data_IF_349271062369
#
_entry.id   IF_349271062369
#
_cell.length_a   1.000
_cell.length_b   1.000
_cell.length_c   1.000
_cell.angle_alpha   90.00
_cell.angle_beta   90.00
_cell.angle_gamma   90.00
#
_symmetry.space_group_name_H-M   'P 1'
#
loop_
_entity.id
_entity.type
_entity.pdbx_description
1 polymer ?
#
# COMPACT_ATOMS: atom_id res chain seq x y z
N UNK A 1 -2.92 -30.97 -9.71
CA UNK A 1 -2.22 -30.09 -8.66
C UNK A 1 -3.18 -29.05 -7.83
N UNK A 2 -2.40 -28.70 -6.81
CA UNK A 2 -2.75 -27.53 -6.31
C UNK A 2 -2.06 -26.05 -6.48
N UNK A 3 -3.17 -25.10 -5.82
CA UNK A 3 -2.33 -23.68 -6.96
C UNK A 3 -3.59 -22.71 -5.91
N UNK A 4 -2.71 -21.65 -5.68
CA UNK A 4 -3.05 -20.71 -4.63
C UNK A 4 -2.45 -19.46 -5.11
N UNK A 5 -3.71 -18.70 -5.81
CA UNK A 5 -3.48 -17.67 -6.69
C UNK A 5 -3.86 -15.94 -5.10
N UNK A 6 -2.56 -15.53 -5.09
CA UNK A 6 -3.10 -14.26 -4.16
C UNK A 6 -2.06 -12.89 -4.71
N UNK A 7 -3.70 -11.66 -5.23
CA UNK A 7 -3.15 -10.56 -5.47
C UNK A 7 -3.99 -9.77 -4.32
N UNK A 8 -3.08 -8.46 -4.39
CA UNK A 8 -3.79 -7.75 -3.30
C UNK A 8 -3.64 -6.44 -4.30
N UNK A 9 -4.49 -5.26 -3.93
CA UNK A 9 -4.43 -3.10 -4.09
C UNK A 9 -3.20 -3.24 -3.31
N UNK A 10 -2.76 -1.57 -3.92
CA UNK A 10 -1.84 -0.73 -3.28
C UNK A 10 -2.55 0.26 -2.63
N UNK A 11 -2.54 0.03 -1.44
CA UNK A 11 -3.18 1.27 -0.66
C UNK A 11 -2.66 2.55 -0.73
N UNK A 12 -3.39 4.10 -0.60
CA UNK A 12 -2.75 4.89 -1.13
C UNK A 12 -2.60 5.89 0.48
N UNK A 13 -1.65 6.04 0.45
CA UNK A 13 -1.86 6.64 2.06
C UNK A 13 -1.02 8.33 1.53
N UNK A 14 -1.99 9.67 2.14
CA UNK A 14 -1.79 10.58 2.01
C UNK A 14 -0.78 11.13 2.76
N UNK A 15 0.18 12.03 2.47
CA UNK A 15 1.46 12.61 3.46
C UNK A 15 1.03 14.47 3.23
N UNK A 16 0.96 14.86 4.32
CA UNK A 16 1.20 16.65 4.06
C UNK A 16 2.91 16.97 4.27
N UNK A 17 3.03 18.02 3.65
CA UNK A 17 3.78 18.88 3.18
C UNK A 17 4.59 18.93 4.86
N UNK A 18 5.65 18.66 5.02
CA UNK A 18 6.89 18.45 5.73
C UNK A 18 7.68 19.55 5.40
N UNK A 19 8.31 19.90 7.20
CA UNK A 19 9.95 20.78 6.88
C UNK A 19 10.82 19.71 6.65
N UNK A 20 11.73 20.46 5.36
CA UNK A 20 12.96 19.61 5.23
C UNK A 20 13.56 19.02 5.87
N UNK A 21 14.46 18.02 5.88
CA UNK A 21 14.89 16.92 6.89
C UNK A 21 15.12 15.99 7.08
N UNK A 22 15.73 15.03 7.70
CA UNK A 22 14.98 13.54 8.24
C UNK A 22 13.94 13.51 9.29
N UNK A 23 13.14 13.11 8.22
CA UNK A 23 12.07 13.08 9.12
C UNK A 23 11.34 11.37 9.14
N UNK A 24 10.73 10.93 10.22
CA UNK A 24 9.99 9.74 9.95
C UNK A 24 8.69 9.82 9.55
N UNK A 25 7.92 8.49 8.91
CA UNK A 25 6.27 8.58 8.71
C UNK A 25 6.15 8.08 9.31
N UNK A 26 4.92 8.15 10.24
CA UNK A 26 4.13 6.84 11.06
C UNK A 26 2.77 7.01 9.70
N UNK A 27 2.97 5.63 9.16
CA UNK A 27 1.75 4.99 8.60
C UNK A 27 0.26 4.96 9.20
N UNK A 28 -0.65 5.52 8.66
CA UNK A 28 -1.62 5.41 9.33
C UNK A 28 -2.20 3.66 9.37
N UNK A 29 -3.63 2.98 10.00
CA UNK A 29 -4.09 2.01 9.65
C UNK A 29 -4.13 1.57 7.72
N UNK A 30 -3.47 0.96 7.66
CA UNK A 30 -3.36 0.16 5.94
C UNK A 30 -4.84 -0.76 5.47
N UNK A 31 -5.47 -0.73 4.57
CA UNK A 31 -6.31 -1.58 4.06
C UNK A 31 -6.36 -2.11 2.92
N UNK A 32 -6.20 -3.41 3.22
CA UNK A 32 -5.59 -3.83 1.46
C UNK A 32 -6.75 -4.91 1.25
N UNK A 33 -6.94 -5.08 0.04
CA UNK A 33 -8.63 -5.87 -0.78
C UNK A 33 -7.38 -6.99 -1.06
N UNK A 34 -7.88 -8.42 -1.13
CA UNK A 34 -6.86 -9.92 -1.44
C UNK A 34 -8.09 -10.07 -2.47
N UNK A 35 -7.53 -10.63 -3.74
CA UNK A 35 -8.14 -11.55 -4.32
C UNK A 35 -7.41 -12.66 -3.83
N UNK A 36 -8.10 -13.94 -3.64
CA UNK A 36 -8.01 -15.66 -3.47
C UNK A 36 -8.30 -16.28 -4.87
N UNK A 37 -7.43 -16.81 -5.50
CA UNK A 37 -7.99 -17.86 -5.99
C UNK A 37 -7.37 -19.26 -5.67
N UNK A 38 -7.98 -20.18 -4.78
CA UNK A 38 -7.82 -21.09 -4.12
C UNK A 38 -8.21 -22.68 -5.54
N UNK A 39 -7.56 -23.34 -5.96
CA UNK A 39 -7.74 -24.23 -6.55
C UNK A 39 -6.97 -25.92 -6.01
N UNK A 40 -7.86 -26.62 -5.93
CA UNK A 40 -7.39 -28.24 -5.39
C UNK A 40 -7.19 -28.98 -6.21
N UNK A 41 -6.66 -30.09 -6.44
CA UNK A 41 -6.22 -30.87 -7.58
C UNK A 41 -7.94 -31.73 -7.51
N UNK A 42 -7.99 -32.33 -8.92
CA UNK A 42 -9.17 -33.30 -9.12
C UNK A 42 -9.50 -34.20 -8.11
N UNK A 43 -10.77 -34.40 -7.46
CA UNK A 43 -11.33 -35.43 -6.59
C UNK A 43 -11.04 -34.70 -5.11
N UNK A 44 -10.42 -32.95 -5.30
CA UNK A 44 -9.61 -32.48 -3.90
C UNK A 44 -10.39 -31.72 -3.50
N UNK A 45 -11.38 -31.44 -2.19
CA UNK A 45 -11.99 -30.23 -1.79
C UNK A 45 -11.61 -29.55 -0.67
N UNK A 46 -11.65 -28.47 -0.63
CA UNK A 46 -11.23 -26.94 -0.32
C UNK A 46 -12.05 -27.26 1.73
N UNK A 47 -10.96 -27.63 2.04
CA UNK A 47 -10.68 -27.94 3.97
C UNK A 47 -11.14 -26.72 4.39
N UNK A 48 -10.12 -25.53 3.93
CA UNK A 48 -9.68 -24.29 4.60
C UNK A 48 -8.82 -23.20 4.05
N UNK A 49 -9.27 -22.04 4.14
CA UNK A 49 -8.54 -20.85 3.61
C UNK A 49 -7.87 -20.03 5.07
N UNK A 50 -6.52 -20.13 4.89
CA UNK A 50 -6.54 -18.64 5.61
C UNK A 50 -5.57 -17.57 5.28
N UNK A 51 -5.54 -16.45 5.25
CA UNK A 51 -4.32 -15.19 5.18
C UNK A 51 -3.82 -14.64 6.22
N UNK A 52 -3.13 -13.44 6.45
CA UNK A 52 -2.09 -12.97 7.49
C UNK A 52 -1.50 -12.20 7.00
N UNK A 53 -1.36 -10.78 7.59
CA UNK A 53 -0.49 -9.48 7.48
C UNK A 53 -0.32 -9.06 8.51
N UNK A 54 1.01 -8.83 9.02
CA UNK A 54 1.31 -8.54 10.49
C UNK A 54 0.48 -9.10 11.51
N UNK A 55 0.18 -8.82 12.18
CA UNK A 55 -0.98 -10.12 13.30
C UNK A 55 -2.29 -9.68 12.79
N UNK A 56 -2.94 -9.46 11.74
CA UNK A 56 -4.15 -9.50 11.36
C UNK A 56 -4.27 -10.83 10.70
N UNK A 57 -5.48 -11.75 11.06
CA UNK A 57 -5.54 -12.65 10.27
C UNK A 57 -6.58 -13.06 9.66
N UNK A 58 -7.11 -13.67 8.82
CA UNK A 58 -8.63 -14.33 8.17
C UNK A 58 -8.47 -16.08 8.15
N UNK A 59 -9.30 -16.50 8.52
CA UNK A 59 -9.39 -17.66 8.59
C UNK A 59 -10.80 -17.99 7.68
N UNK A 60 -10.99 -18.80 6.60
CA UNK A 60 -12.81 -19.15 5.81
C UNK A 60 -12.23 -20.87 5.88
N UNK A 61 -13.69 -21.18 6.90
CA UNK A 61 -13.61 -22.81 6.99
C UNK A 61 -14.00 -23.45 4.95
N UNK A 62 -13.94 -24.52 5.22
CA UNK A 62 -14.67 -25.02 3.86
C UNK A 62 -16.16 -24.92 3.63
N UNK A 63 -16.90 -24.69 4.11
CA UNK A 63 -18.55 -24.32 3.93
C UNK A 63 -18.56 -22.83 3.12
N UNK A 64 -17.27 -21.67 3.54
CA UNK A 64 -17.97 -20.70 2.90
C UNK A 64 -16.57 -20.85 1.54
N UNK A 65 -15.68 -21.94 1.32
CA UNK A 65 -14.95 -21.98 0.20
C UNK A 65 -16.15 -22.98 -0.50
N UNK A 66 -16.87 -22.11 -1.63
CA UNK A 66 -18.09 -22.84 -2.38
C UNK A 66 -16.91 -22.57 -3.61
N UNK A 67 -17.05 -24.39 -4.36
CA UNK A 67 -16.13 -25.00 -5.42
C UNK A 67 -16.77 -24.26 -6.54
N UNK A 68 -17.79 -23.29 -6.66
CA UNK A 68 -18.11 -22.33 -7.33
C UNK A 68 -18.09 -21.11 -7.46
N UNK A 69 -16.87 -20.55 -6.88
CA UNK A 69 -16.15 -19.22 -6.35
C UNK A 69 -15.54 -19.30 -6.50
N UNK A 70 -14.21 -19.63 -7.60
CA UNK A 70 -13.43 -19.47 -8.47
C UNK A 70 -12.16 -18.49 -7.51
N UNK A 71 -12.93 -17.26 -7.43
CA UNK A 71 -12.65 -15.86 -6.86
C UNK A 71 -13.19 -15.49 -5.55
N UNK A 72 -12.09 -15.34 -4.11
CA UNK A 72 -12.74 -15.05 -2.70
C UNK A 72 -11.74 -13.72 -2.56
N UNK A 73 -12.72 -12.64 -2.33
CA UNK A 73 -12.18 -11.07 -2.07
C UNK A 73 -12.46 -11.20 -0.72
N UNK A 74 -11.84 -10.37 -0.42
CA UNK A 74 -11.45 -10.13 1.24
C UNK A 74 -10.63 -8.94 1.82
N UNK A 75 -10.99 -8.23 2.76
CA UNK A 75 -10.33 -7.26 3.19
C UNK A 75 -9.25 -7.59 4.33
N UNK A 76 -8.40 -7.22 4.96
CA UNK A 76 -7.60 -7.09 6.40
C UNK A 76 -6.97 -5.64 6.08
N UNK A 77 -7.57 -4.98 7.46
CA UNK A 77 -6.59 -3.84 7.70
C UNK A 77 -5.30 -4.23 8.77
N UNK A 78 -4.02 -3.62 8.49
CA UNK A 78 -3.28 -3.34 9.42
C UNK A 78 -2.99 -2.28 10.21
N UNK A 79 -3.71 -2.40 11.67
CA UNK A 79 -3.41 -1.44 12.63
C UNK A 79 -2.18 -0.56 12.63
N UNK A 80 -2.10 1.38 12.56
CA UNK A 80 -1.00 1.92 12.48
C UNK A 80 -0.07 1.36 13.42
N UNK A 81 -0.32 0.91 15.11
CA UNK A 81 0.60 0.28 15.92
C UNK A 81 1.28 -0.51 15.45
N UNK A 82 1.59 -1.58 14.12
CA UNK A 82 2.16 -2.69 13.84
C UNK A 82 3.03 -2.16 12.72
N UNK A 83 2.66 -1.08 11.88
CA UNK A 83 3.72 -0.09 10.95
C UNK A 83 4.78 0.61 11.71
N UNK A 84 5.76 0.14 11.40
CA UNK A 84 7.46 0.37 11.92
C UNK A 84 7.00 2.21 11.00
N UNK A 85 7.88 3.32 11.75
CA UNK A 85 8.06 4.33 11.04
C UNK A 85 8.97 4.69 9.95
N UNK A 86 8.68 5.23 8.81
CA UNK A 86 9.25 5.10 7.45
C UNK A 86 10.15 5.76 7.55
N UNK A 87 11.44 5.74 7.17
CA UNK A 87 12.58 6.75 7.08
C UNK A 87 12.41 7.89 5.96
N UNK A 88 12.14 9.03 5.61
CA UNK A 88 11.61 9.61 4.68
C UNK A 88 12.73 11.02 4.40
N UNK A 89 13.15 11.02 3.15
CA UNK A 89 14.01 12.27 2.52
C UNK A 89 13.41 12.51 1.36
N UNK A 90 13.41 14.30 1.18
CA UNK A 90 13.39 14.46 -0.16
C UNK A 90 11.51 14.35 -0.30
N UNK A 91 10.93 13.58 0.18
CA UNK A 91 9.48 13.41 -0.19
C UNK A 91 8.26 14.39 0.90
N UNK A 92 7.59 14.97 -0.20
CA UNK A 92 6.63 16.13 0.72
C UNK A 92 7.34 16.63 1.42
N UNK A 93 8.45 17.34 1.29
CA UNK A 93 8.82 18.63 1.68
C UNK A 93 8.84 19.96 1.22
N UNK A 94 8.39 20.98 2.54
CA UNK A 94 8.23 22.13 2.08
C UNK A 94 10.03 23.12 1.43
N UNK A 95 9.56 23.78 0.21
CA UNK A 95 10.71 24.42 -0.12
C UNK A 95 11.32 24.78 1.03
N UNK A 96 12.91 24.73 0.97
CA UNK A 96 13.95 25.22 2.18
C UNK A 96 14.34 27.18 1.91
N UNK A 97 12.72 27.77 2.02
CA UNK A 97 13.08 28.90 1.92
C UNK A 97 12.16 29.53 0.66
N UNK A 98 11.80 30.89 0.52
CA UNK A 98 11.37 31.37 -0.86
C UNK A 98 12.49 32.13 -1.30
N UNK A 99 12.75 31.80 -2.19
CA UNK A 99 13.98 32.98 -2.86
C UNK A 99 13.56 34.17 -2.95
N UNK A 100 13.20 35.34 -1.68
CA UNK A 100 13.42 36.47 -1.62
C UNK A 100 14.17 37.15 -0.92
N UNK A 101 14.94 37.20 -1.41
CA UNK A 101 16.45 37.77 -0.82
C UNK A 101 17.97 37.64 -2.01
N UNK A 102 17.31 37.84 -3.70
CA UNK A 102 18.53 38.17 -4.39
C UNK A 102 17.69 39.04 -4.97
N UNK A 103 17.83 40.52 -4.26
CA UNK A 103 18.23 41.74 -5.22
C UNK A 103 18.85 41.51 -6.24
N UNK A 104 18.68 42.00 -7.15
CA UNK A 104 19.70 41.80 -9.06
C UNK A 104 20.75 43.13 -8.52
N UNK A 105 22.04 42.94 -7.83
CA UNK A 105 22.85 43.91 -8.06
C UNK A 105 22.99 43.87 -9.33
N UNK A 106 23.32 44.71 -10.42
CA UNK A 106 23.65 44.46 -11.98
C UNK A 106 25.19 44.30 -12.33
N UNK A 107 24.87 43.37 -13.06
CA UNK A 107 26.09 42.97 -14.46
C UNK A 107 26.84 42.30 -14.12
N UNK A 108 26.40 40.41 -14.99
CA UNK A 108 27.67 40.63 -15.80
C UNK A 108 27.01 38.82 -16.42
N UNK A 109 27.10 38.58 -17.92
CA UNK A 109 26.58 37.58 -18.54
C UNK A 109 27.24 36.38 -18.93
N UNK A 110 27.53 35.04 -17.59
CA UNK A 110 28.39 34.12 -17.98
C UNK A 110 27.21 32.76 -17.21
N UNK A 111 27.07 32.19 -18.16
CA UNK A 111 27.06 31.05 -18.18
C UNK A 111 26.55 30.14 -17.08
N UNK A 112 26.11 29.55 -16.36
CA UNK A 112 25.71 28.22 -15.74
C UNK A 112 24.33 27.66 -15.80
N UNK A 113 24.42 26.80 -16.32
CA UNK A 113 23.20 25.41 -16.58
C UNK A 113 22.86 25.51 -15.11
N UNK A 114 21.93 26.29 -14.92
CA UNK A 114 20.56 25.38 -13.80
C UNK A 114 20.17 24.23 -14.44
N UNK A 115 19.92 23.57 -13.02
CA UNK A 115 19.59 22.18 -13.09
C UNK A 115 17.54 22.50 -12.42
N UNK A 116 16.96 23.53 -13.34
CA UNK A 116 15.69 23.53 -12.81
C UNK A 116 15.63 22.27 -11.74
N UNK A 117 15.12 22.77 -10.50
CA UNK A 117 14.57 21.75 -9.52
C UNK A 117 13.24 21.00 -10.06
N UNK A 118 14.06 19.29 -10.41
CA UNK A 118 13.17 18.57 -10.82
C UNK A 118 11.61 19.10 -9.66
N UNK A 119 10.56 18.75 -10.07
CA UNK A 119 9.51 19.02 -9.39
C UNK A 119 9.55 17.91 -8.70
N UNK A 120 9.23 18.01 -7.23
CA UNK A 120 9.25 16.82 -6.25
C UNK A 120 8.20 15.79 -5.98
N UNK A 121 8.43 14.59 -6.28
CA UNK A 121 7.91 13.93 -7.06
C UNK A 121 6.09 13.74 -6.10
N UNK A 122 5.50 13.77 -6.22
CA UNK A 122 3.89 13.57 -5.95
C UNK A 122 3.84 12.53 -5.87
N UNK A 123 3.97 11.39 -6.03
CA UNK A 123 3.75 10.06 -5.30
C UNK A 123 5.17 9.08 -4.99
N UNK A 124 5.14 8.15 -4.33
CA UNK A 124 6.25 7.27 -4.11
C UNK A 124 5.72 6.07 -3.55
N UNK A 125 6.66 5.24 -4.44
CA UNK A 125 6.27 3.88 -3.77
C UNK A 125 6.76 2.67 -2.61
N UNK A 126 6.69 2.69 -2.15
CA UNK A 126 7.33 1.72 -1.05
C UNK A 126 7.14 0.26 -1.35
N UNK A 127 7.74 -0.04 -1.92
CA UNK A 127 7.94 -1.41 -2.33
C UNK A 127 8.22 -2.17 -1.05
N UNK A 128 7.47 -3.79 -1.23
CA UNK A 128 7.49 -4.74 -0.23
C UNK A 128 7.25 -4.51 1.01
N UNK A 129 6.31 -3.02 1.28
CA UNK A 129 6.46 -2.62 2.70
C UNK A 129 6.04 -3.75 3.78
N UNK A 130 5.17 -4.78 3.35
CA UNK A 130 4.90 -5.76 4.04
C UNK A 130 4.61 -7.25 3.18
N UNK A 131 4.14 -7.87 4.34
CA UNK A 131 4.09 -9.72 3.16
C UNK A 131 2.47 -10.35 4.11
N UNK A 132 1.74 -10.32 3.08
CA UNK A 132 0.69 -11.48 3.57
C UNK A 132 1.17 -13.03 3.07
N UNK A 133 0.88 -13.86 3.71
CA UNK A 133 0.99 -15.26 4.05
C UNK A 133 -0.13 -15.90 3.54
N UNK A 134 -0.45 -16.68 2.97
CA UNK A 134 -2.02 -17.64 2.51
C UNK A 134 -1.35 -18.93 2.99
N UNK A 135 -2.83 -19.86 2.78
CA UNK A 135 -2.11 -21.34 3.46
C UNK A 135 -3.75 -21.97 2.61
N UNK A 136 -3.74 -23.27 1.80
CA UNK A 136 -4.80 -23.64 1.41
C UNK A 136 -4.98 -24.72 1.48
N UNK A 137 -5.42 -25.35 2.41
CA UNK A 137 -5.94 -26.73 2.46
C UNK A 137 -6.72 -27.58 1.95
N UNK A 138 -6.17 -28.43 1.14
CA UNK A 138 -7.32 -29.31 0.45
C UNK A 138 -7.23 -30.78 1.11
N UNK A 139 -8.36 -31.37 1.26
CA UNK A 139 -8.87 -32.77 1.71
C UNK A 139 -9.56 -33.63 0.79
N UNK A 140 -9.27 -34.90 0.91
CA UNK A 140 -9.77 -35.83 -0.02
C UNK A 140 -9.29 -37.21 0.61
N UNK A 141 -10.45 -38.17 1.15
CA UNK A 141 -10.80 -38.85 1.73
C UNK A 141 -10.26 -38.91 3.44
N UNK A 142 -9.15 -39.75 3.21
CA UNK A 142 -7.81 -39.65 4.41
C UNK A 142 -6.87 -38.22 4.00
N UNK A 143 -6.55 -37.95 3.40
CA UNK A 143 -5.67 -37.18 3.08
C UNK A 143 -5.96 -35.39 3.10
N UNK A 144 -4.64 -35.02 3.33
CA UNK A 144 -4.79 -33.65 3.41
C UNK A 144 -3.40 -33.13 3.00
N UNK A 145 -3.47 -32.30 2.15
CA UNK A 145 -2.19 -31.55 1.84
C UNK A 145 -2.57 -29.95 1.47
N UNK A 146 -1.41 -28.93 2.27
CA UNK A 146 -1.63 -27.89 2.41
C UNK A 146 -0.52 -26.85 1.71
N UNK A 147 -1.04 -26.08 0.47
CA UNK A 147 -0.15 -25.16 -0.43
C UNK A 147 -0.05 -23.91 0.25
N UNK A 148 1.01 -23.21 0.56
CA UNK A 148 1.36 -21.73 0.85
C UNK A 148 1.91 -20.77 0.09
N UNK A 149 1.58 -19.55 -0.04
CA UNK A 149 1.84 -18.65 -0.70
C UNK A 149 2.14 -17.05 -0.31
N UNK A 150 3.10 -16.41 -0.15
CA UNK A 150 3.62 -15.11 0.49
C UNK A 150 3.91 -14.20 -0.92
N UNK A 151 2.82 -13.16 -0.89
CA UNK A 151 2.86 -11.70 -1.36
C UNK A 151 3.43 -10.77 -0.37
N UNK A 152 4.52 -10.00 -1.45
CA UNK A 152 4.78 -8.83 -1.08
C UNK A 152 3.97 -7.65 -1.46
N UNK A 153 3.81 -6.94 -0.68
CA UNK A 153 2.65 -5.45 -0.69
C UNK A 153 3.33 -4.48 -0.65
N UNK A 154 2.84 -3.52 -1.27
CA UNK A 154 3.19 -2.21 -1.53
C UNK A 154 2.51 -0.99 -0.85
N UNK A 155 2.81 0.10 -0.84
CA UNK A 155 2.09 1.13 -0.32
C UNK A 155 2.47 2.46 -1.11
N UNK A 156 1.43 2.80 -1.69
CA UNK A 156 1.71 4.08 -2.33
C UNK A 156 1.51 5.33 -1.50
N UNK A 157 2.60 6.15 -1.38
CA UNK A 157 2.71 7.50 -0.95
C UNK A 157 2.09 8.69 -2.14
N UNK A 158 1.17 9.64 -1.70
CA UNK A 158 1.25 10.89 -2.30
C UNK A 158 1.32 11.85 -1.52
N UNK A 159 1.89 13.12 -1.88
CA UNK A 159 2.12 14.42 -1.90
C UNK A 159 0.53 15.31 -1.54
N UNK A 160 0.04 14.80 -0.24
CA UNK A 160 -1.53 15.79 -0.53
C UNK A 160 -0.84 17.52 -0.77
N UNK A 161 -1.00 17.96 -1.84
CA UNK A 161 -1.26 19.38 -2.11
C UNK A 161 -2.24 20.46 -0.82
N UNK A 162 -1.48 20.58 0.08
CA UNK A 162 -2.64 21.45 1.28
C UNK A 162 -3.57 22.28 0.68
N UNK A 163 -4.11 22.59 -0.59
CA UNK A 163 -5.18 23.18 -1.03
C UNK A 163 -6.50 22.34 -0.71
N UNK A 164 -6.73 22.29 0.53
CA UNK A 164 -8.09 21.80 0.58
C UNK A 164 -9.15 23.00 -0.10
N UNK A 165 -9.63 21.46 -1.30
CA UNK A 165 -10.50 22.31 -1.47
C UNK A 165 -11.95 22.22 -0.89
N UNK A 166 -11.95 23.52 -0.76
CA UNK A 166 -13.20 24.11 0.28
C UNK A 166 -13.76 24.49 -1.01
N UNK A 167 -14.38 24.06 -2.04
CA UNK A 167 -15.76 24.44 -2.87
C UNK A 167 -16.65 23.56 -2.90
N UNK A 168 -18.02 23.63 -2.17
CA UNK A 168 -18.86 23.08 -2.12
C UNK A 168 -19.58 22.55 -1.20
N UNK A 169 -19.97 23.46 0.15
CA UNK A 169 -21.02 23.23 0.86
C UNK A 169 -21.86 24.84 1.07
N UNK A 170 -22.38 25.10 0.35
CA UNK A 170 -23.58 26.36 0.04
C UNK A 170 -24.81 25.73 -0.15
N UNK A 171 -25.48 25.88 1.15
CA UNK A 171 -27.01 25.76 1.20
C UNK A 171 -28.04 26.04 0.39
N UNK A 172 -28.83 25.71 1.05
CA UNK A 172 -30.33 25.49 0.02
C UNK A 172 -30.87 24.64 -0.76
N UNK A 173 -32.15 24.07 -0.36
CA UNK A 173 -33.15 24.69 0.44
C UNK A 173 -33.62 23.32 0.99
#
# INVERSE_FOLDING_TARGET
MQILTVTANTPLVGVMPRPPGRSFLALPQLNYHFVLQPSCADNWLPAGLSLSIADSRLSIGSAAINASLPVIEVQLSVPAAQLAPIPLSGFCELPKEPLISKLPTASEPENSGNPAAEPAASSLVIEAALSAQAALTCASEDRRSTTYVSQLLDISLVCESGIADGVGQELQN
#
